data_IF_108921804573
#
_entry.id   IF_108921804573
#
_cell.length_a   1.000
_cell.length_b   1.000
_cell.length_c   1.000
_cell.angle_alpha   90.00
_cell.angle_beta   90.00
_cell.angle_gamma   90.00
#
_symmetry.space_group_name_H-M   'P 1'
#
loop_
_entity.id
_entity.type
_entity.pdbx_description
1 polymer ?
#
# COMPACT_ATOMS: atom_id res chain seq x y z
N UNK A 1 28.06 11.26 -4.15
CA UNK A 1 28.45 10.30 -4.43
C UNK A 1 27.87 9.77 -5.77
N UNK A 2 28.03 9.36 -6.74
CA UNK A 2 27.15 9.14 -8.49
C UNK A 2 26.46 7.68 -8.33
N UNK A 3 25.64 8.15 -8.52
CA UNK A 3 24.51 6.69 -9.27
C UNK A 3 23.46 6.41 -10.74
N UNK A 4 23.87 5.93 -11.19
CA UNK A 4 22.87 5.70 -12.52
C UNK A 4 21.45 5.34 -11.61
N UNK A 5 19.94 6.14 -12.08
CA UNK A 5 18.96 5.73 -11.80
C UNK A 5 17.68 6.62 -12.40
N UNK A 6 16.40 6.37 -12.10
CA UNK A 6 15.57 7.27 -12.45
C UNK A 6 15.29 8.45 -11.82
N UNK A 7 14.92 9.30 -12.31
CA UNK A 7 14.48 10.45 -11.13
C UNK A 7 13.44 11.39 -11.75
N UNK A 8 12.82 11.91 -10.84
CA UNK A 8 11.37 13.25 -11.48
C UNK A 8 12.78 14.19 -11.23
N UNK A 9 11.97 14.86 -12.05
CA UNK A 9 12.54 16.69 -12.09
C UNK A 9 11.41 17.67 -12.28
N UNK A 10 11.45 18.90 -11.93
CA UNK A 10 10.34 19.80 -12.57
C UNK A 10 10.43 20.75 -13.81
N UNK A 11 9.60 19.62 -14.22
CA UNK A 11 9.48 19.94 -15.64
C UNK A 11 7.99 19.50 -16.26
N UNK A 12 7.64 19.97 -16.98
CA UNK A 12 6.52 19.39 -17.79
C UNK A 12 6.71 18.68 -19.01
N UNK A 13 7.55 18.67 -19.60
CA UNK A 13 7.65 17.95 -20.66
C UNK A 13 8.20 16.77 -20.73
N UNK A 14 9.65 16.32 -19.58
CA UNK A 14 10.38 15.44 -19.44
C UNK A 14 10.18 15.52 -17.51
N UNK A 15 9.10 15.05 -17.21
CA UNK A 15 9.03 15.04 -15.43
C UNK A 15 9.63 13.61 -14.75
N UNK A 16 10.18 12.77 -15.84
CA UNK A 16 11.01 11.76 -15.29
C UNK A 16 11.83 11.54 -16.15
N UNK A 17 13.26 10.78 -15.60
CA UNK A 17 14.59 10.80 -16.66
C UNK A 17 15.33 10.08 -16.19
N UNK A 18 16.45 9.22 -16.72
CA UNK A 18 17.71 7.89 -16.44
C UNK A 18 18.36 8.90 -16.74
N UNK A 19 19.26 8.44 -15.61
CA UNK A 19 20.57 9.15 -16.08
C UNK A 19 21.79 9.31 -14.66
N UNK A 20 22.79 9.55 -14.88
CA UNK A 20 23.66 9.81 -13.59
C UNK A 20 23.33 10.78 -12.81
N UNK A 21 23.28 10.83 -11.44
CA UNK A 21 23.09 11.86 -10.55
C UNK A 21 23.68 11.41 -9.59
N UNK A 22 23.81 12.47 -8.39
CA UNK A 22 24.77 12.46 -7.03
C UNK A 22 23.89 12.46 -6.28
N UNK A 23 23.90 11.52 -5.50
CA UNK A 23 23.03 10.79 -3.82
C UNK A 23 23.14 11.65 -3.33
N UNK A 24 22.11 12.43 -2.53
CA UNK A 24 22.31 12.95 -1.34
C UNK A 24 22.08 12.09 -0.49
N UNK A 25 22.87 12.07 0.65
CA UNK A 25 22.66 11.50 1.88
C UNK A 25 21.28 12.54 2.74
N UNK A 26 20.51 11.71 2.93
CA UNK A 26 19.16 12.33 3.35
C UNK A 26 20.04 13.27 4.66
N UNK A 27 19.85 14.95 5.24
CA UNK A 27 20.33 15.37 5.50
C UNK A 27 20.44 14.99 7.13
N UNK A 28 19.50 14.38 7.60
CA UNK A 28 19.24 13.87 8.88
C UNK A 28 18.05 12.96 9.66
N UNK A 29 18.86 11.93 8.69
CA UNK A 29 18.27 10.58 9.83
C UNK A 29 18.90 10.26 11.33
N UNK A 30 18.42 11.17 12.11
CA UNK A 30 18.31 11.39 13.48
C UNK A 30 17.11 9.88 13.55
N UNK A 31 17.42 9.10 14.13
CA UNK A 31 16.73 7.92 15.30
C UNK A 31 16.56 8.55 16.55
N UNK A 32 15.81 8.52 17.07
CA UNK A 32 15.47 8.89 18.75
C UNK A 32 17.00 9.16 19.56
N UNK A 33 17.25 10.76 18.72
CA UNK A 33 18.83 11.69 19.79
C UNK A 33 20.03 10.76 19.45
N UNK A 34 20.26 10.06 18.90
CA UNK A 34 21.29 9.40 18.66
C UNK A 34 22.20 10.65 17.03
N UNK A 35 23.84 10.63 17.45
CA UNK A 35 24.80 11.50 16.39
C UNK A 35 24.26 10.77 14.83
N UNK A 36 24.52 11.61 13.97
CA UNK A 36 24.57 10.95 12.66
C UNK A 36 24.99 9.55 12.43
N UNK A 37 24.09 9.34 11.94
CA UNK A 37 24.76 7.41 11.88
C UNK A 37 24.91 7.57 10.08
N UNK A 38 26.77 7.04 9.86
CA UNK A 38 26.91 6.66 8.73
C UNK A 38 26.05 6.20 7.77
N UNK A 39 25.30 6.05 7.14
CA UNK A 39 24.73 5.27 5.75
C UNK A 39 24.66 4.25 5.05
N UNK A 40 24.23 3.00 4.91
CA UNK A 40 24.93 1.90 4.96
C UNK A 40 24.64 1.81 3.02
N UNK A 41 25.56 1.39 2.44
CA UNK A 41 25.70 1.36 1.04
C UNK A 41 24.60 0.03 0.67
N UNK A 42 23.72 0.01 -0.04
CA UNK A 42 23.09 -0.82 -0.60
C UNK A 42 22.38 -0.48 -1.78
N UNK A 43 22.33 -1.84 -2.87
CA UNK A 43 22.01 -2.47 -4.01
C UNK A 43 20.98 -2.88 -3.80
N UNK A 44 19.74 -1.83 -4.83
CA UNK A 44 18.87 -2.32 -5.18
C UNK A 44 17.86 -3.38 -6.10
N UNK A 45 17.86 -4.19 -5.96
CA UNK A 45 17.91 -5.63 -6.46
C UNK A 45 16.53 -5.96 -7.15
N UNK A 46 15.48 -6.09 -6.77
CA UNK A 46 14.31 -6.11 -7.13
C UNK A 46 13.10 -4.47 -6.82
N UNK A 47 12.95 -3.96 -7.85
CA UNK A 47 11.94 -2.93 -7.53
C UNK A 47 10.15 -2.70 -8.24
N UNK A 48 9.35 -2.29 -7.59
CA UNK A 48 8.14 -2.43 -7.66
C UNK A 48 7.45 -1.29 -8.20
N UNK A 49 6.62 -0.88 -9.44
CA UNK A 49 5.96 0.25 -9.57
C UNK A 49 5.03 0.30 -8.36
N UNK A 50 4.38 1.72 -7.57
CA UNK A 50 3.73 2.32 -7.32
C UNK A 50 2.76 3.10 -7.78
N UNK A 51 1.35 2.99 -7.56
CA UNK A 51 0.47 4.45 -7.97
C UNK A 51 1.31 5.77 -7.77
N UNK A 52 1.54 6.22 -6.38
CA UNK A 52 2.49 7.01 -6.07
C UNK A 52 3.31 7.61 -6.92
N UNK A 53 4.39 6.80 -7.32
CA UNK A 53 5.04 7.02 -8.56
C UNK A 53 4.44 7.77 -9.50
N UNK A 54 3.46 7.18 -9.88
CA UNK A 54 2.68 7.66 -11.21
C UNK A 54 2.19 8.93 -11.11
N UNK A 55 1.76 8.96 -9.85
CA UNK A 55 1.11 10.22 -9.70
C UNK A 55 2.15 11.55 -9.24
N UNK A 56 3.48 11.21 -8.76
CA UNK A 56 4.61 11.74 -8.58
C UNK A 56 4.99 12.41 -9.72
N UNK A 57 5.24 11.52 -11.05
CA UNK A 57 5.38 11.83 -12.50
C UNK A 57 4.62 13.14 -12.89
N UNK A 58 3.41 13.15 -12.55
CA UNK A 58 2.30 13.63 -13.08
C UNK A 58 2.47 15.12 -12.39
N UNK A 59 3.10 15.47 -11.15
CA UNK A 59 3.53 16.61 -10.19
C UNK A 59 3.43 17.82 -11.32
N UNK A 60 3.99 18.17 -12.41
CA UNK A 60 4.33 19.13 -13.24
C UNK A 60 2.98 19.39 -14.23
N UNK A 61 2.04 18.23 -13.93
CA UNK A 61 1.06 17.90 -15.18
C UNK A 61 -0.39 18.30 -14.13
N UNK A 62 -0.50 18.50 -13.08
CA UNK A 62 -1.42 18.72 -12.18
C UNK A 62 -1.73 17.38 -11.32
N UNK A 63 -0.98 16.24 -10.67
CA UNK A 63 -0.92 15.43 -9.50
C UNK A 63 -1.62 16.18 -8.48
N UNK A 64 -2.05 14.95 -7.56
CA UNK A 64 -2.01 15.28 -6.45
C UNK A 64 -1.26 14.94 -5.34
N UNK A 65 -0.73 15.08 -5.62
CA UNK A 65 0.82 14.59 -4.44
C UNK A 65 2.42 15.63 -5.01
N UNK A 66 2.67 16.27 -4.10
CA UNK A 66 3.72 17.30 -4.36
C UNK A 66 5.11 16.22 -3.92
N UNK A 67 6.09 15.49 -4.81
CA UNK A 67 7.16 15.48 -4.13
C UNK A 67 7.78 16.50 -4.32
N UNK A 68 8.38 16.50 -2.84
CA UNK A 68 9.24 17.37 -1.76
C UNK A 68 11.11 16.67 -2.99
N UNK A 69 11.33 17.79 -3.42
CA UNK A 69 13.02 17.42 -3.35
C UNK A 69 13.99 17.44 -2.17
N UNK A 70 15.20 16.79 -2.44
CA UNK A 70 16.30 16.90 -1.24
C UNK A 70 16.67 18.25 -1.09
N UNK A 71 16.83 19.17 0.13
CA UNK A 71 17.62 20.35 0.05
C UNK A 71 18.12 20.67 -0.53
N UNK A 72 18.29 21.74 -1.42
CA UNK A 72 19.19 22.56 -2.46
C UNK A 72 19.11 21.81 -3.81
N UNK A 73 18.07 20.51 -4.07
CA UNK A 73 18.06 19.84 -5.55
C UNK A 73 17.00 20.52 -5.83
N UNK A 74 16.79 19.87 -7.53
CA UNK A 74 15.76 20.26 -8.25
C UNK A 74 15.26 18.65 -8.58
N UNK A 75 16.52 17.98 -8.37
CA UNK A 75 15.55 16.39 -8.48
C UNK A 75 15.85 15.52 -7.42
N UNK A 76 14.61 14.23 -7.86
CA UNK A 76 14.70 13.14 -6.24
C UNK A 76 14.27 12.12 -7.45
N UNK A 77 15.36 10.76 -7.14
CA UNK A 77 15.20 9.79 -7.16
C UNK A 77 13.99 8.83 -6.72
N UNK A 78 13.10 8.13 -7.73
CA UNK A 78 11.82 7.75 -7.64
C UNK A 78 12.10 6.18 -7.11
N UNK A 79 10.87 5.87 -6.82
CA UNK A 79 10.77 4.05 -6.34
C UNK A 79 10.89 4.24 -4.74
N UNK A 80 10.01 3.33 -3.97
CA UNK A 80 10.00 2.79 -2.71
C UNK A 80 9.72 1.75 -2.61
N UNK A 81 9.41 0.27 -3.47
CA UNK A 81 9.12 -0.96 -2.96
C UNK A 81 10.20 -1.39 -3.45
N UNK A 82 11.09 -1.96 -2.61
CA UNK A 82 12.20 -2.37 -3.42
C UNK A 82 12.69 -3.40 -2.08
N UNK A 83 13.33 -4.74 -2.58
CA UNK A 83 14.40 -5.44 -2.25
C UNK A 83 15.74 -5.17 -2.32
N UNK A 84 16.87 -4.97 -1.54
CA UNK A 84 17.87 -4.34 -1.41
C UNK A 84 19.00 -5.47 -1.41
N UNK A 85 20.30 -5.84 -1.34
CA UNK A 85 21.15 -6.31 -1.41
C UNK A 85 21.90 -5.79 -0.48
N UNK A 86 22.30 -5.67 0.71
CA UNK A 86 23.34 -4.89 1.70
C UNK A 86 24.72 -5.33 2.01
N UNK A 87 25.84 -5.13 1.19
CA UNK A 87 26.86 -5.89 1.06
C UNK A 87 27.99 -5.89 2.52
N UNK A 88 28.07 -4.89 2.83
CA UNK A 88 28.32 -5.38 4.25
C UNK A 88 27.95 -6.03 5.49
N UNK A 89 26.63 -6.60 5.16
CA UNK A 89 26.13 -7.44 6.15
C UNK A 89 26.17 -8.96 5.28
N UNK A 90 26.01 -9.03 4.15
CA UNK A 90 26.08 -9.77 2.89
C UNK A 90 24.86 -10.54 3.40
N UNK A 91 23.82 -9.39 3.14
CA UNK A 91 22.00 -9.88 3.46
C UNK A 91 21.35 -8.70 2.52
N UNK A 92 20.30 -9.72 2.18
CA UNK A 92 19.22 -8.68 1.45
C UNK A 92 17.99 -8.34 2.79
N UNK A 93 17.43 -6.95 2.39
CA UNK A 93 16.53 -6.01 3.21
C UNK A 93 15.59 -6.07 2.25
N UNK A 94 14.34 -5.70 3.33
CA UNK A 94 13.62 -4.54 2.59
C UNK A 94 13.57 -2.86 3.30
N UNK A 95 13.51 -1.83 2.40
CA UNK A 95 14.06 -0.82 3.35
C UNK A 95 12.26 -0.32 3.59
N UNK A 96 12.67 0.19 4.77
CA UNK A 96 11.69 0.79 5.61
C UNK A 96 11.06 2.31 4.87
N UNK A 97 10.35 2.62 4.14
CA UNK A 97 10.74 3.87 3.14
C UNK A 97 10.66 5.45 4.28
N UNK A 98 9.84 4.60 4.95
CA UNK A 98 9.45 6.31 6.18
C UNK A 98 10.03 6.42 7.34
N UNK A 99 10.99 7.63 7.60
CA UNK A 99 11.55 8.14 8.55
C UNK A 99 11.45 9.48 9.43
N UNK A 100 12.25 9.80 10.18
CA UNK A 100 12.08 10.73 11.07
C UNK A 100 12.68 10.76 12.55
N UNK A 101 12.89 12.27 13.18
CA UNK A 101 12.90 12.66 14.43
C UNK A 101 11.76 11.55 15.45
N UNK A 102 10.38 11.70 15.14
CA UNK A 102 9.31 11.03 15.70
C UNK A 102 9.65 9.68 15.03
N UNK A 103 9.36 8.93 16.14
CA UNK A 103 8.89 7.73 15.83
C UNK A 103 7.58 6.99 15.50
N UNK A 104 6.11 8.33 16.21
CA UNK A 104 5.20 7.96 15.46
C UNK A 104 4.97 8.62 13.82
N UNK A 105 4.87 6.94 13.17
CA UNK A 105 4.21 7.95 11.28
C UNK A 105 3.21 7.94 11.77
N UNK A 106 2.32 8.60 12.92
CA UNK A 106 0.65 8.98 12.52
C UNK A 106 0.87 10.88 12.68
N UNK A 107 2.28 11.48 13.07
CA UNK A 107 2.86 12.69 13.38
C UNK A 107 3.53 12.95 12.55
N UNK A 108 3.34 12.75 10.83
CA UNK A 108 4.71 13.08 10.22
C UNK A 108 4.78 14.31 9.57
N UNK A 109 3.10 14.84 9.43
CA UNK A 109 2.99 16.62 9.49
C UNK A 109 3.86 17.65 10.70
N UNK A 110 4.09 17.05 11.49
CA UNK A 110 4.16 17.74 12.84
C UNK A 110 5.85 17.87 12.76
N UNK A 111 6.51 16.47 12.06
CA UNK A 111 7.90 16.54 11.95
C UNK A 111 9.06 16.69 11.01
N UNK A 112 9.29 18.10 11.57
CA UNK A 112 10.27 18.73 10.61
C UNK A 112 11.43 17.80 9.81
N UNK A 113 11.47 16.91 10.55
CA UNK A 113 12.86 15.70 9.90
C UNK A 113 12.08 14.71 9.28
N UNK A 114 10.71 14.88 8.76
CA UNK A 114 10.36 13.65 7.81
C UNK A 114 10.83 13.20 6.87
N UNK A 115 10.85 12.22 6.25
CA UNK A 115 11.27 11.88 5.06
C UNK A 115 10.82 10.65 4.38
N UNK A 116 10.63 10.21 3.21
CA UNK A 116 10.18 9.43 2.80
C UNK A 116 11.01 9.14 1.40
N UNK A 117 11.72 7.48 1.39
CA UNK A 117 12.75 7.32 0.13
C UNK A 117 11.95 7.27 -0.98
N UNK A 118 12.67 7.59 -2.10
CA UNK A 118 11.50 8.39 -3.58
C UNK A 118 10.17 9.32 -3.75
N UNK A 119 9.94 9.47 -2.42
CA UNK A 119 8.63 10.48 -2.31
C UNK A 119 9.17 11.69 -1.81
N UNK A 120 9.12 12.39 -1.07
CA UNK A 120 9.66 13.34 0.34
C UNK A 120 10.82 13.45 0.76
N UNK A 121 11.98 14.06 0.27
CA UNK A 121 13.21 14.46 0.72
C UNK A 121 14.22 13.50 0.79
N UNK A 122 13.93 12.50 0.15
CA UNK A 122 15.17 11.19 0.19
C UNK A 122 14.74 10.66 -1.22
N UNK A 123 16.05 10.52 -1.47
CA UNK A 123 16.71 9.31 -2.42
C UNK A 123 16.20 7.99 -2.75
N UNK A 124 15.36 7.53 -3.62
CA UNK A 124 14.29 6.22 -3.84
C UNK A 124 15.38 5.09 -4.04
N UNK A 125 14.73 4.19 -4.80
CA UNK A 125 15.56 2.98 -5.23
C UNK A 125 15.83 2.83 -6.66
N UNK A 126 14.92 3.08 -7.56
CA UNK A 126 15.31 3.31 -8.70
C UNK A 126 16.50 3.80 -9.19
N UNK A 127 17.57 2.97 -8.65
CA UNK A 127 19.13 3.21 -8.98
C UNK A 127 19.72 1.76 -8.99
N UNK A 128 21.14 2.14 -9.83
CA UNK A 128 22.27 1.39 -8.96
C UNK A 128 22.70 1.50 -7.37
N UNK A 129 22.51 1.97 -6.71
CA UNK A 129 23.32 1.83 -5.44
C UNK A 129 22.73 3.49 -4.78
N UNK A 130 21.95 3.03 -3.33
CA UNK A 130 22.01 4.55 -2.49
C UNK A 130 22.52 3.73 -1.04
N UNK A 131 22.64 4.95 0.03
CA UNK A 131 22.79 4.81 1.17
C UNK A 131 21.28 4.99 1.92
N UNK A 132 21.56 4.30 3.06
CA UNK A 132 20.45 3.37 4.08
C UNK A 132 20.75 3.89 6.03
N UNK A 133 19.88 4.83 6.31
CA UNK A 133 20.11 3.95 7.71
C UNK A 133 20.02 2.96 7.87
N UNK A 134 20.72 2.23 8.38
CA UNK A 134 21.09 0.82 8.79
C UNK A 134 19.48 0.67 9.88
N UNK A 135 18.61 1.27 11.00
CA UNK A 135 17.64 1.09 11.33
C UNK A 135 16.41 0.68 10.20
N UNK A 136 16.19 1.79 8.68
CA UNK A 136 15.77 1.11 7.95
C UNK A 136 15.56 0.69 6.97
N UNK A 137 16.80 -0.37 7.27
CA UNK A 137 17.25 -1.70 6.60
C UNK A 137 16.69 -3.15 7.47
N UNK A 138 15.17 -3.79 6.89
CA UNK A 138 14.68 -5.10 7.42
C UNK A 138 15.06 -5.96 7.19
N UNK A 139 16.02 -6.81 7.69
CA UNK A 139 16.34 -7.96 7.09
C UNK A 139 15.10 -9.13 6.53
N UNK A 140 15.19 -9.82 5.74
CA UNK A 140 14.75 -11.36 5.54
C UNK A 140 14.47 -12.34 6.64
N UNK A 141 13.21 -12.78 7.00
CA UNK A 141 13.30 -13.56 7.80
C UNK A 141 14.59 -15.35 8.00
N UNK A 142 15.05 -15.60 9.23
CA UNK A 142 16.37 -16.36 9.28
C UNK A 142 16.21 -17.35 8.47
N UNK A 143 15.41 -17.72 8.10
CA UNK A 143 15.45 -18.92 7.01
C UNK A 143 15.76 -18.36 5.39
N UNK A 144 15.90 -17.33 5.35
CA UNK A 144 16.65 -16.97 4.31
C UNK A 144 18.44 -16.42 4.53
N UNK A 145 18.59 -16.40 5.66
CA UNK A 145 19.93 -15.77 5.94
C UNK A 145 20.78 -16.36 4.90
N UNK A 146 21.74 -16.00 4.50
CA UNK A 146 23.41 -17.20 3.40
C UNK A 146 22.71 -16.86 2.29
N UNK A 147 21.71 -16.28 1.57
CA UNK A 147 21.27 -16.06 -0.10
C UNK A 147 22.12 -15.26 -0.63
N UNK A 148 22.83 -16.08 -1.53
CA UNK A 148 23.70 -15.13 -2.33
C UNK A 148 23.21 -14.39 -3.50
N UNK A 149 21.77 -15.35 -4.05
CA UNK A 149 21.00 -14.76 -4.97
C UNK A 149 19.65 -14.48 -4.79
N UNK A 150 19.09 -13.35 -5.17
CA UNK A 150 17.24 -13.80 -4.39
C UNK A 150 16.80 -14.42 -5.29
N UNK A 151 15.81 -15.53 -4.91
CA UNK A 151 14.86 -16.08 -6.02
C UNK A 151 13.90 -15.05 -6.54
N UNK A 152 13.72 -15.60 -7.93
CA UNK A 152 12.59 -14.36 -8.21
C UNK A 152 10.53 -14.34 -8.06
N UNK A 153 10.59 -15.74 -7.50
CA UNK A 153 9.42 -15.91 -6.59
C UNK A 153 8.74 -15.06 -5.41
N UNK A 154 10.67 -14.99 -4.82
CA UNK A 154 10.31 -14.19 -3.36
C UNK A 154 10.46 -13.04 -3.50
N UNK A 155 11.03 -12.62 -4.68
CA UNK A 155 11.27 -11.23 -4.69
C UNK A 155 10.07 -10.75 -5.78
N UNK A 156 8.93 -11.07 -5.98
CA UNK A 156 7.94 -10.85 -6.68
C UNK A 156 7.03 -10.86 -5.54
N UNK A 157 7.17 -11.90 -4.15
CA UNK A 157 6.73 -11.66 -3.15
C UNK A 157 6.54 -9.96 -2.46
N UNK A 158 8.04 -10.02 -2.22
CA UNK A 158 8.55 -9.29 -1.16
C UNK A 158 8.64 -7.56 -1.60
N UNK A 159 8.46 -7.24 -2.90
CA UNK A 159 8.15 -6.19 -3.78
C UNK A 159 6.68 -5.35 -3.28
N UNK A 160 6.39 -6.44 -2.40
CA UNK A 160 4.63 -5.90 -1.86
C UNK A 160 4.83 -5.70 -0.33
N UNK A 161 5.92 -5.08 0.02
CA UNK A 161 5.89 -4.99 1.78
C UNK A 161 5.62 -4.09 2.20
N UNK A 162 5.75 -3.08 1.62
CA UNK A 162 5.11 -1.62 1.54
C UNK A 162 3.72 -1.59 1.43
N UNK A 163 2.90 -2.30 0.37
CA UNK A 163 1.39 -1.90 0.59
C UNK A 163 1.08 -2.83 1.58
N UNK A 164 1.43 -3.94 1.17
CA UNK A 164 1.11 -4.95 2.30
C UNK A 164 0.78 -4.27 3.97
N UNK A 165 1.89 -4.06 4.29
CA UNK A 165 2.30 -3.37 5.70
C UNK A 165 1.41 -2.57 5.94
N UNK A 166 0.69 -1.89 4.98
CA UNK A 166 -0.62 -0.49 4.76
C UNK A 166 -1.91 -1.45 4.87
N UNK A 167 -2.02 -2.52 4.74
CA UNK A 167 -3.14 -3.35 5.32
C UNK A 167 -3.08 -3.95 6.76
N UNK A 168 -1.98 -4.49 6.66
CA UNK A 168 -2.05 -5.14 8.09
C UNK A 168 -2.56 -3.86 8.96
N UNK A 169 -2.13 -2.80 9.00
CA UNK A 169 -2.13 -1.33 9.61
C UNK A 169 -3.30 -1.30 9.58
N UNK A 170 -4.33 -1.19 8.15
CA UNK A 170 -5.44 -0.63 8.20
C UNK A 170 -6.33 -1.55 9.00
N UNK A 171 -6.07 -3.11 9.10
CA UNK A 171 -6.54 -4.10 9.57
C UNK A 171 -6.67 -3.80 11.03
N UNK A 172 -5.79 -3.53 11.61
CA UNK A 172 -5.47 -3.72 13.08
C UNK A 172 -6.85 -2.44 12.91
N UNK A 173 -6.51 -1.48 12.90
CA UNK A 173 -7.55 0.01 13.26
C UNK A 173 -8.90 -0.36 12.37
N UNK A 174 -9.57 -0.95 11.80
CA UNK A 174 -10.06 -1.37 11.60
C UNK A 174 -11.12 -2.05 13.08
N UNK A 175 -10.43 -3.06 13.21
CA UNK A 175 -10.36 -3.97 14.39
C UNK A 175 -10.72 -3.26 15.67
N UNK A 176 -9.69 -2.10 15.97
CA UNK A 176 -9.60 -1.28 17.32
C UNK A 176 -10.85 -0.48 17.56
N UNK A 177 -11.52 -0.09 15.86
CA UNK A 177 -11.97 0.87 16.39
C UNK A 177 -13.84 0.29 16.33
N UNK A 178 -13.82 -1.00 15.76
CA UNK A 178 -14.66 -1.89 15.92
C UNK A 178 -14.87 -2.44 16.92
N UNK A 179 -14.39 -2.76 17.80
CA UNK A 179 -13.97 -3.60 19.24
C UNK A 179 -15.09 -2.17 20.17
N UNK A 180 -14.30 -1.19 20.02
CA UNK A 180 -14.82 0.11 20.47
C UNK A 180 -16.47 0.57 20.37
N UNK A 181 -16.37 0.60 19.34
CA UNK A 181 -17.86 1.08 19.08
C UNK A 181 -19.17 -0.35 19.52
N UNK A 182 -18.80 -2.05 19.55
CA UNK A 182 -19.61 -2.73 19.39
C UNK A 182 -19.55 -3.14 20.56
N UNK A 183 -18.44 -2.83 21.57
CA UNK A 183 -18.23 -3.83 22.69
C UNK A 183 -19.68 -3.46 23.60
N UNK A 184 -20.05 -2.19 23.69
CA UNK A 184 -21.44 -2.11 24.76
C UNK A 184 -22.45 -2.53 24.12
N UNK A 185 -22.79 -2.36 22.97
CA UNK A 185 -23.81 -3.41 22.50
C UNK A 185 -23.90 -4.86 22.40
N UNK A 186 -22.84 -5.35 22.22
CA UNK A 186 -22.71 -6.81 21.94
C UNK A 186 -22.85 -7.64 23.83
N UNK A 187 -22.21 -6.64 24.84
CA UNK A 187 -22.49 -6.97 26.28
C UNK A 187 -23.98 -7.02 26.36
N UNK A 188 -24.56 -5.69 26.52
CA UNK A 188 -25.93 -5.75 26.94
C UNK A 188 -26.77 -6.54 25.43
N UNK A 189 -26.42 -6.62 24.77
CA UNK A 189 -27.59 -7.77 23.84
C UNK A 189 -27.31 -9.42 24.11
N UNK A 190 -26.08 -9.68 24.33
CA UNK A 190 -25.91 -10.97 24.86
C UNK A 190 -25.63 -11.42 26.42
N UNK A 191 -26.02 -10.42 27.51
CA UNK A 191 -25.57 -10.02 28.93
C UNK A 191 -24.31 -11.26 28.82
N UNK A 192 -23.70 -11.04 28.51
CA UNK A 192 -22.40 -12.17 28.62
C UNK A 192 -21.32 -11.15 29.49
N UNK A 193 -20.18 -11.88 29.58
CA UNK A 193 -19.07 -11.10 30.47
C UNK A 193 -17.41 -9.91 29.65
N UNK A 194 -16.97 -9.27 29.78
CA UNK A 194 -16.82 -8.09 29.17
C UNK A 194 -15.70 -9.16 27.78
N UNK A 195 -14.87 -10.32 28.44
CA UNK A 195 -13.83 -11.18 27.54
C UNK A 195 -14.96 -11.39 26.21
N UNK A 196 -16.35 -11.99 26.32
CA UNK A 196 -16.90 -12.66 25.42
C UNK A 196 -17.49 -10.98 24.38
N UNK A 197 -17.78 -10.38 25.51
CA UNK A 197 -18.38 -8.95 24.68
C UNK A 197 -16.99 -8.60 23.96
N UNK A 198 -15.53 -8.48 24.17
CA UNK A 198 -14.82 -7.88 23.31
C UNK A 198 -14.41 -9.19 21.91
N UNK A 199 -14.42 -10.51 22.00
CA UNK A 199 -14.70 -11.26 20.78
C UNK A 199 -15.72 -10.99 20.19
N UNK A 200 -16.88 -11.02 20.70
CA UNK A 200 -18.46 -10.83 19.84
C UNK A 200 -18.58 -9.30 19.21
N UNK A 201 -17.72 -8.21 19.80
CA UNK A 201 -17.44 -7.18 19.01
C UNK A 201 -16.27 -7.06 18.38
N UNK A 202 -15.05 -8.15 18.49
CA UNK A 202 -14.49 -8.74 17.10
C UNK A 202 -14.88 -8.81 16.08
N UNK A 203 -15.49 -10.33 16.10
CA UNK A 203 -16.26 -10.90 14.87
C UNK A 203 -17.73 -10.34 14.03
N UNK A 204 -18.26 -9.29 14.72
CA UNK A 204 -19.23 -8.46 14.64
C UNK A 204 -19.04 -7.30 13.97
N UNK A 205 -17.71 -6.88 13.76
CA UNK A 205 -16.74 -5.54 13.11
C UNK A 205 -16.58 -6.06 11.61
N UNK A 206 -16.49 -7.38 11.56
CA UNK A 206 -16.41 -7.89 9.83
C UNK A 206 -17.47 -8.69 9.60
N UNK A 207 -18.48 -8.69 9.98
CA UNK A 207 -19.73 -9.62 9.86
C UNK A 207 -19.58 -9.63 8.39
N UNK A 208 -19.94 -8.45 7.70
CA UNK A 208 -19.93 -8.18 6.41
C UNK A 208 -19.13 -6.32 5.36
N UNK A 209 -17.95 -7.24 5.05
CA UNK A 209 -17.16 -6.19 4.34
C UNK A 209 -17.45 -5.85 3.00
N UNK A 210 -17.15 -4.61 2.77
CA UNK A 210 -17.12 -4.18 1.27
C UNK A 210 -16.15 -3.05 1.01
N UNK A 211 -15.05 -3.99 -0.10
CA UNK A 211 -14.24 -2.86 -0.83
C UNK A 211 -14.34 -2.46 -2.13
N UNK A 212 -14.04 -1.45 -2.23
CA UNK A 212 -14.64 -0.85 -3.20
C UNK A 212 -13.48 0.03 -4.02
N UNK A 213 -12.73 -0.83 -5.04
CA UNK A 213 -11.76 -0.75 -5.79
C UNK A 213 -10.89 -2.65 -5.55
N UNK A 214 -10.73 -2.72 -6.72
CA UNK A 214 -9.83 -4.01 -7.17
C UNK A 214 -8.47 -3.84 -7.67
N UNK A 215 -8.02 -2.70 -6.47
CA UNK A 215 -6.20 -2.61 -6.89
C UNK A 215 -5.62 -3.24 -5.97
N UNK A 216 -4.12 -3.21 -5.52
CA UNK A 216 -3.31 -4.13 -5.13
C UNK A 216 -3.32 -3.87 -3.47
N UNK A 217 -3.82 -2.17 -2.72
CA UNK A 217 -4.38 -2.55 -1.52
C UNK A 217 -5.17 -3.12 -1.27
N UNK A 218 -6.47 -3.09 -1.91
CA UNK A 218 -8.21 -3.75 -1.75
C UNK A 218 -8.01 -4.95 -1.66
N UNK A 219 -7.22 -5.83 -2.29
CA UNK A 219 -6.90 -6.66 -2.74
C UNK A 219 -6.20 -7.34 -1.04
N UNK A 220 -4.96 -6.98 -0.68
CA UNK A 220 -4.12 -6.41 0.33
C UNK A 220 -5.29 -6.83 1.96
N UNK A 221 -5.94 -5.68 2.07
CA UNK A 221 -6.81 -5.35 2.79
C UNK A 221 -8.00 -6.50 3.21
N UNK A 222 -8.51 -7.20 2.01
CA UNK A 222 -9.00 -8.32 1.98
C UNK A 222 -8.87 -9.52 2.58
N UNK A 223 -7.48 -9.83 2.16
CA UNK A 223 -6.50 -10.80 2.57
C UNK A 223 -6.43 -11.02 3.75
N UNK A 224 -6.06 -9.74 4.58
CA UNK A 224 -5.31 -9.30 5.55
C UNK A 224 -6.90 -9.65 6.80
N UNK A 225 -8.31 -9.54 5.96
CA UNK A 225 -9.35 -9.57 6.37
C UNK A 225 -9.29 -10.99 7.03
N UNK A 226 -9.93 -11.82 5.71
CA UNK A 226 -9.62 -13.22 5.87
C UNK A 226 -8.85 -14.28 6.64
N UNK A 227 -7.47 -13.42 6.28
CA UNK A 227 -6.99 -14.39 7.76
C UNK A 227 -7.15 -14.45 8.68
N UNK A 228 -8.04 -13.31 9.77
CA UNK A 228 -7.79 -12.77 10.62
C UNK A 228 -9.21 -13.30 10.90
N UNK A 229 -9.93 -12.98 10.40
CA UNK A 229 -11.73 -13.37 10.38
C UNK A 229 -12.51 -14.51 9.40
N UNK A 230 -12.13 -15.75 9.46
CA UNK A 230 -12.15 -16.68 8.24
C UNK A 230 -13.96 -16.36 7.80
N UNK A 231 -14.99 -16.18 9.08
CA UNK A 231 -15.98 -16.25 8.56
C UNK A 231 -16.64 -15.07 7.96
N UNK A 232 -15.67 -13.93 7.81
CA UNK A 232 -16.29 -12.18 6.94
C UNK A 232 -16.80 -12.87 5.78
N UNK A 233 -18.05 -12.03 5.46
CA UNK A 233 -18.34 -12.03 4.22
C UNK A 233 -18.06 -10.57 3.61
N UNK A 234 -16.76 -11.03 2.54
CA UNK A 234 -16.36 -9.91 1.72
C UNK A 234 -16.71 -10.13 0.11
N UNK A 235 -16.96 -8.83 -0.06
CA UNK A 235 -17.19 -8.22 -1.53
C UNK A 235 -16.25 -7.37 -1.69
N UNK A 236 -15.49 -7.78 -2.98
CA UNK A 236 -15.14 -6.52 -4.01
C UNK A 236 -16.01 -6.13 -4.92
N UNK A 237 -16.14 -4.69 -4.85
CA UNK A 237 -16.89 -4.00 -5.83
C UNK A 237 -16.09 -3.20 -6.99
N UNK A 238 -15.88 -3.25 -8.07
CA UNK A 238 -15.26 -2.46 -9.39
C UNK A 238 -15.50 -2.88 -10.83
N UNK A 239 -14.53 -2.58 -11.68
CA UNK A 239 -15.39 -2.32 -13.06
C UNK A 239 -14.39 -3.42 -13.89
N UNK A 240 -13.61 -4.40 -13.26
CA UNK A 240 -12.73 -5.15 -14.58
C UNK A 240 -14.22 -6.23 -14.72
N UNK A 241 -13.60 -6.93 -15.49
CA UNK A 241 -14.41 -7.69 -16.57
C UNK A 241 -13.79 -9.08 -15.28
N UNK A 242 -15.09 -10.21 -14.91
CA UNK A 242 -14.30 -11.41 -14.10
C UNK A 242 -13.51 -12.19 -14.27
N UNK A 243 -13.14 -12.29 -16.08
CA UNK A 243 -11.93 -12.81 -16.84
C UNK A 243 -10.72 -12.71 -15.90
N UNK A 244 -10.69 -11.19 -15.48
CA UNK A 244 -9.32 -10.14 -15.19
C UNK A 244 -8.53 -11.50 -14.07
N UNK A 245 -7.30 -11.47 -14.38
CA UNK A 245 -6.49 -12.25 -13.14
C UNK A 245 -6.70 -11.50 -11.66
N UNK A 246 -6.75 -10.56 -11.89
CA UNK A 246 -7.11 -9.88 -10.43
C UNK A 246 -8.40 -10.22 -9.60
N UNK A 247 -9.37 -10.21 -10.39
CA UNK A 247 -10.43 -11.03 -9.83
C UNK A 247 -10.71 -12.04 -9.60
N UNK A 248 -10.03 -13.23 -10.45
CA UNK A 248 -10.09 -14.89 -10.11
C UNK A 248 -8.89 -14.80 -9.10
N UNK A 249 -7.99 -13.78 -8.74
CA UNK A 249 -7.21 -13.86 -7.62
C UNK A 249 -8.23 -13.37 -6.31
N UNK A 250 -8.85 -12.63 -6.62
CA UNK A 250 -9.79 -12.33 -5.59
C UNK A 250 -10.77 -13.18 -5.06
N UNK A 251 -10.86 -13.98 -5.80
CA UNK A 251 -11.91 -15.25 -5.88
C UNK A 251 -11.57 -16.30 -5.14
N UNK A 252 -10.42 -16.81 -5.83
CA UNK A 252 -9.61 -18.46 -5.74
C UNK A 252 -8.72 -18.08 -4.44
N UNK A 253 -7.95 -16.87 -4.00
CA UNK A 253 -6.75 -16.75 -3.19
C UNK A 253 -7.42 -16.22 -1.73
N UNK A 254 -7.93 -14.66 -2.09
CA UNK A 254 -8.59 -14.15 -1.03
C UNK A 254 -10.45 -15.10 -0.47
N UNK A 255 -10.73 -15.59 -1.34
CA UNK A 255 -11.64 -16.45 -1.38
C UNK A 255 -13.01 -15.61 -0.75
N UNK A 256 -13.30 -14.51 -1.74
CA UNK A 256 -13.97 -13.22 -1.74
C UNK A 256 -15.27 -13.41 -2.59
N UNK A 257 -16.40 -12.23 -2.51
CA UNK A 257 -17.07 -12.51 -3.94
C UNK A 257 -16.59 -11.10 -4.37
N UNK A 258 -17.24 -11.21 -5.82
CA UNK A 258 -17.22 -9.72 -6.65
C UNK A 258 -18.08 -9.25 -7.51
N UNK A 259 -18.32 -8.28 -6.99
CA UNK A 259 -19.44 -7.01 -8.05
C UNK A 259 -18.97 -5.98 -9.02
N UNK A 260 -19.55 -7.12 -10.44
CA UNK A 260 -18.65 -5.59 -11.84
C UNK A 260 -19.73 -4.86 -11.65
N UNK A 261 -19.05 -3.17 -11.61
CA UNK A 261 -20.21 -2.08 -11.77
C UNK A 261 -20.19 -1.81 -12.78
N UNK A 262 -19.50 -2.26 -14.20
CA UNK A 262 -19.05 -1.25 -14.96
C UNK A 262 -20.34 -0.61 -16.04
N UNK A 263 -21.94 -1.09 -15.85
CA UNK A 263 -22.95 -0.58 -16.76
C UNK A 263 -24.18 -0.38 -15.01
N UNK A 264 -23.33 -0.06 -14.27
CA UNK A 264 -24.47 0.20 -13.15
C UNK A 264 -24.31 1.49 -12.92
N UNK A 265 -25.76 1.79 -12.27
CA UNK A 265 -25.56 2.94 -11.77
C UNK A 265 -25.43 3.33 -10.41
N UNK A 266 -25.16 3.85 -9.66
CA UNK A 266 -24.49 3.82 -7.97
C UNK A 266 -26.10 3.48 -7.37
N UNK A 267 -26.94 4.00 -7.30
CA UNK A 267 -28.68 2.99 -6.96
C UNK A 267 -28.53 1.54 -7.10
N UNK A 268 -27.74 1.24 -8.21
CA UNK A 268 -28.08 -0.69 -8.73
C UNK A 268 -27.19 -1.32 -8.56
N UNK A 269 -25.90 0.01 -8.06
CA UNK A 269 -24.48 -1.02 -7.42
C UNK A 269 -25.00 -1.17 -5.49
N UNK A 270 -25.71 0.06 -4.93
CA UNK A 270 -26.18 -0.51 -3.86
C UNK A 270 -26.97 -1.46 -3.54
N UNK A 271 -27.79 -1.40 -4.28
CA UNK A 271 -29.02 -2.45 -4.18
C UNK A 271 -28.38 -4.01 -3.98
N UNK A 272 -27.35 -3.96 -5.13
CA UNK A 272 -26.59 -5.46 -5.80
C UNK A 272 -25.64 -5.52 -4.45
N UNK A 273 -25.01 -4.85 -4.20
CA UNK A 273 -23.79 -4.92 -2.66
C UNK A 273 -24.95 -5.37 -1.53
N UNK A 274 -25.79 -4.65 -1.17
CA UNK A 274 -27.01 -5.25 -0.02
C UNK A 274 -27.20 -6.64 -0.16
N UNK A 275 -27.47 -6.81 -1.70
CA UNK A 275 -28.18 -8.27 -1.75
C UNK A 275 -27.57 -9.29 -1.80
N UNK A 276 -26.19 -8.80 -2.08
CA UNK A 276 -24.83 -9.90 -2.09
C UNK A 276 -24.25 -10.38 -0.86
N UNK A 277 -23.96 -9.28 0.17
CA UNK A 277 -23.39 -9.57 1.67
C UNK A 277 -24.56 -9.69 2.50
N UNK A 278 -25.86 -9.57 1.95
CA UNK A 278 -27.37 -10.18 3.17
C UNK A 278 -27.67 -8.97 3.85
N UNK A 279 -27.54 -7.67 3.77
CA UNK A 279 -27.93 -6.52 4.61
C UNK A 279 -26.44 -5.43 4.01
N UNK A 280 -26.62 -4.38 4.95
CA UNK A 280 -26.15 -3.44 4.89
C UNK A 280 -24.38 -3.59 5.27
N UNK A 281 -23.27 -2.96 5.26
CA UNK A 281 -22.05 -3.16 5.22
C UNK A 281 -22.08 -2.79 7.18
N UNK A 282 -21.23 -3.48 7.47
CA UNK A 282 -20.18 -3.20 9.06
C UNK A 282 -18.88 -2.45 8.86
N UNK A 283 -18.17 -2.89 7.76
CA UNK A 283 -17.17 -2.14 6.77
C UNK A 283 -17.17 -1.92 5.95
N UNK A 284 -16.55 -0.80 5.60
CA UNK A 284 -17.08 -0.69 4.00
C UNK A 284 -15.62 0.58 3.83
N UNK A 285 -14.55 0.08 2.72
CA UNK A 285 -13.13 0.10 2.66
C UNK A 285 -13.11 0.87 0.90
N UNK A 286 -13.06 2.09 1.47
CA UNK A 286 -12.66 2.97 -0.05
C UNK A 286 -11.46 2.76 -0.12
N UNK A 287 -10.87 2.50 -1.77
CA UNK A 287 -9.70 2.31 -2.07
C UNK A 287 -9.61 2.86 -3.87
N UNK A 288 -10.98 2.81 -4.46
CA UNK A 288 -10.81 3.71 -5.85
C UNK A 288 -10.42 4.68 -6.01
N UNK A 289 -10.51 5.72 -5.08
CA UNK A 289 -9.94 7.16 -5.25
C UNK A 289 -10.87 8.18 -5.72
N UNK A 290 -12.34 7.49 -5.99
CA UNK A 290 -13.38 7.76 -6.71
C UNK A 290 -14.69 8.34 -5.50
N UNK A 291 -15.48 9.78 -6.12
CA UNK A 291 -16.63 9.83 -4.92
C UNK A 291 -17.83 9.16 -4.98
N UNK A 292 -17.44 8.37 -6.78
CA UNK A 292 -19.05 7.21 -6.30
C UNK A 292 -18.62 6.32 -4.60
N UNK A 293 -17.37 5.94 -4.71
CA UNK A 293 -17.82 4.74 -3.31
C UNK A 293 -18.32 5.72 -1.89
N UNK A 294 -18.20 6.93 -1.90
CA UNK A 294 -18.43 7.71 -1.25
C UNK A 294 -20.20 8.01 -0.90
N UNK A 295 -21.09 8.39 -2.42
CA UNK A 295 -22.54 7.52 -2.19
C UNK A 295 -22.42 7.00 -1.96
N UNK A 296 -21.89 5.61 -2.61
CA UNK A 296 -22.42 4.46 -2.50
C UNK A 296 -22.97 3.84 -0.71
N UNK A 297 -21.28 4.71 -0.31
CA UNK A 297 -21.95 4.02 1.63
C UNK A 297 -22.86 4.94 2.11
N UNK A 298 -22.61 6.02 1.74
CA UNK A 298 -23.37 7.20 2.63
C UNK A 298 -24.97 7.63 1.90
N UNK A 299 -24.75 8.27 0.79
CA UNK A 299 -26.11 8.62 0.17
C UNK A 299 -27.10 7.57 -0.28
N UNK A 300 -26.49 6.15 -0.72
CA UNK A 300 -27.07 5.08 -1.00
C UNK A 300 -27.34 4.23 0.27
N UNK A 301 -26.69 4.70 1.39
CA UNK A 301 -26.98 3.61 3.02
C UNK A 301 -26.28 2.48 2.59
N UNK A 302 -24.93 1.57 1.62
CA UNK A 302 -24.67 0.71 1.73
C UNK A 302 -24.23 0.17 3.39
N UNK A 303 -23.32 1.12 4.17
CA UNK A 303 -23.08 1.32 5.27
C UNK A 303 -23.89 1.79 6.47
N UNK A 304 -23.72 0.38 7.22
CA UNK A 304 -25.16 -0.08 8.28
C UNK A 304 -24.42 0.69 9.72
N UNK A 305 -25.09 1.13 10.59
CA UNK A 305 -25.59 1.55 11.84
C UNK A 305 -24.19 1.38 12.39
N UNK A 306 -23.51 1.67 13.24
CA UNK A 306 -22.11 1.70 13.82
C UNK A 306 -21.06 1.44 12.80
N UNK A 307 -21.19 1.56 11.43
CA UNK A 307 -20.38 0.94 10.26
C UNK A 307 -19.10 2.01 10.41
N UNK A 308 -17.82 1.32 10.25
CA UNK A 308 -16.92 1.76 9.67
C UNK A 308 -16.30 2.01 8.56
N UNK A 309 -15.92 3.56 7.99
CA UNK A 309 -15.51 3.77 6.79
C UNK A 309 -14.13 3.85 6.43
N UNK A 310 -13.08 3.25 5.86
CA UNK A 310 -11.97 3.12 6.00
C UNK A 310 -11.82 3.69 4.06
N UNK A 311 -11.24 5.12 4.44
CA UNK A 311 -10.92 5.88 3.14
C UNK A 311 -9.59 6.21 3.13
N UNK A 312 -8.84 5.02 2.29
CA UNK A 312 -7.55 4.50 2.25
C UNK A 312 -7.34 5.59 1.02
N UNK A 313 -7.93 5.64 0.08
CA UNK A 313 -7.61 6.71 -1.13
C UNK A 313 -7.33 7.85 -0.78
N UNK A 314 -5.74 8.42 -1.71
CA UNK A 314 -5.93 9.73 -2.23
C UNK A 314 -7.20 10.41 -2.79
N UNK A 315 -8.06 10.79 -2.03
CA UNK A 315 -9.37 11.10 -3.25
C UNK A 315 -9.66 12.33 -3.19
N UNK A 316 -10.44 12.56 -4.31
CA UNK A 316 -10.60 13.67 -4.14
C UNK A 316 -11.64 14.37 -3.22
N UNK A 317 -11.92 16.01 -3.29
CA UNK A 317 -12.57 16.72 -1.84
C UNK A 317 -14.22 15.90 -1.67
N UNK A 318 -14.59 15.62 -0.35
CA UNK A 318 -15.57 14.70 -0.16
C UNK A 318 -16.35 15.82 0.67
N UNK A 319 -17.72 15.85 0.68
CA UNK A 319 -18.74 16.80 1.74
C UNK A 319 -19.94 15.48 2.20
N UNK A 320 -19.87 15.89 3.70
CA UNK A 320 -20.74 14.73 4.25
C UNK A 320 -21.97 15.82 4.71
N UNK A 321 -23.30 14.89 4.40
CA UNK A 321 -24.32 15.38 5.45
C UNK A 321 -24.00 14.60 6.67
N UNK A 322 -23.88 15.48 7.81
CA UNK A 322 -23.34 15.51 9.04
C UNK A 322 -24.54 14.61 9.61
N UNK A 323 -25.90 14.75 9.34
CA UNK A 323 -26.88 14.59 10.09
C UNK A 323 -27.11 13.05 10.03
N UNK A 324 -27.52 12.52 9.30
CA UNK A 324 -27.69 10.96 8.89
C UNK A 324 -26.18 10.39 9.17
N UNK A 325 -24.94 10.36 8.85
CA UNK A 325 -24.13 10.52 9.46
C UNK A 325 -24.16 9.97 11.63
N UNK A 326 -23.97 10.94 11.97
CA UNK A 326 -24.36 11.42 13.71
C UNK A 326 -25.58 10.41 13.88
N UNK A 327 -26.57 9.68 13.25
CA UNK A 327 -27.90 9.25 13.63
C UNK A 327 -27.71 7.78 14.24
N UNK A 328 -26.43 7.89 12.58
CA UNK A 328 -26.28 5.95 12.69
C UNK A 328 -24.69 5.06 13.08
N UNK A 329 -24.92 6.61 13.80
CA UNK A 329 -22.70 6.23 14.50
C UNK A 329 -21.84 5.79 14.01
N UNK A 330 -21.77 6.26 12.65
CA UNK A 330 -20.60 6.04 11.46
C UNK A 330 -19.58 6.47 12.23
N UNK A 331 -18.24 5.91 11.85
CA UNK A 331 -16.47 6.17 11.70
C UNK A 331 -16.37 6.27 10.86
N UNK A 332 -14.69 7.33 10.32
CA UNK A 332 -14.45 7.43 9.24
C UNK A 332 -13.08 7.88 9.93
N UNK A 333 -12.37 6.58 9.16
CA UNK A 333 -10.69 7.21 9.04
C UNK A 333 -10.41 7.46 8.04
N UNK A 334 -9.03 7.74 8.17
CA UNK A 334 -7.99 7.77 6.97
C UNK A 334 -6.37 7.63 7.71
N UNK A 335 -5.56 6.77 6.79
CA UNK A 335 -4.15 6.55 7.45
C UNK A 335 -3.41 5.89 6.56
N UNK A 336 -2.29 6.20 6.37
CA UNK A 336 -1.71 5.35 5.20
C UNK A 336 -0.08 5.07 5.82
N UNK A 337 0.27 5.59 7.37
CA UNK A 337 1.37 5.25 8.17
C UNK A 337 1.01 3.97 8.60
N UNK A 338 2.15 3.16 8.53
CA UNK A 338 2.57 2.00 8.88
C UNK A 338 3.84 2.27 9.91
N UNK A 339 3.79 1.16 11.58
CA UNK A 339 5.46 1.36 11.89
C UNK A 339 5.94 -0.11 11.19
N UNK A 340 7.80 -0.25 12.19
CA UNK A 340 8.01 -1.09 11.89
C UNK A 340 7.29 -2.69 11.87
N UNK A 341 6.89 -2.84 12.63
CA UNK A 341 6.02 -3.69 13.21
C UNK A 341 5.55 -4.42 12.13
N UNK A 342 4.76 -3.58 11.57
CA UNK A 342 3.86 -3.79 10.46
C UNK A 342 4.60 -4.31 9.28
N UNK A 343 5.52 -3.44 9.23
CA UNK A 343 6.61 -4.10 7.78
C UNK A 343 6.79 -5.64 7.76
N UNK A 344 7.41 -5.95 9.27
CA UNK A 344 8.12 -7.14 9.56
C UNK A 344 6.76 -8.37 9.73
N UNK A 345 5.83 -8.15 10.08
CA UNK A 345 4.70 -8.46 9.95
C UNK A 345 4.05 -8.93 8.63
N UNK A 346 4.62 -8.20 7.35
CA UNK A 346 4.18 -7.85 5.99
C UNK A 346 4.86 -9.25 5.62
N UNK A 347 6.53 -8.80 5.78
CA UNK A 347 7.71 -9.57 5.00
C UNK A 347 7.27 -11.05 5.38
N UNK A 348 6.97 -11.28 6.46
CA UNK A 348 6.51 -12.94 6.93
C UNK A 348 5.27 -13.51 6.17
N UNK A 349 4.32 -12.39 6.33
CA UNK A 349 3.05 -13.50 5.19
C UNK A 349 3.35 -13.01 4.33
N UNK A 350 4.06 -12.48 3.41
CA UNK A 350 4.47 -12.19 2.01
C UNK A 350 5.06 -13.30 1.38
N UNK A 351 6.35 -13.63 2.59
CA UNK A 351 7.27 -15.07 2.15
C UNK A 351 6.40 -16.20 1.84
N UNK A 352 5.62 -16.64 2.86
CA UNK A 352 4.39 -17.55 1.98
C UNK A 352 3.18 -16.97 1.56
N UNK A 353 2.86 -16.38 1.08
CA UNK A 353 1.83 -16.10 -0.01
C UNK A 353 1.87 -16.36 -1.15
N UNK A 354 1.09 -16.43 -2.12
CA UNK A 354 1.00 -16.55 -3.49
C UNK A 354 0.86 -15.02 -4.33
N UNK A 355 1.16 -13.84 -3.91
CA UNK A 355 1.14 -12.52 -4.53
C UNK A 355 2.21 -12.59 -5.64
N UNK A 356 3.31 -13.32 -5.73
CA UNK A 356 4.40 -13.42 -6.86
C UNK A 356 3.40 -13.90 -8.33
N UNK A 357 2.21 -14.59 -8.26
CA UNK A 357 1.24 -15.02 -9.34
C UNK A 357 0.72 -13.95 -9.85
N UNK A 358 0.37 -12.79 -9.46
CA UNK A 358 -0.24 -11.20 -10.35
C UNK A 358 1.05 -10.26 -10.44
N UNK A 359 2.26 -10.43 -9.95
CA UNK A 359 3.14 -9.53 -10.79
C UNK A 359 3.90 -9.83 -12.20
N UNK A 360 3.84 -9.24 -12.67
CA UNK A 360 4.57 -8.96 -13.88
C UNK A 360 5.98 -8.48 -14.04
N UNK A 361 6.89 -8.84 -15.15
CA UNK A 361 7.96 -8.02 -15.44
C UNK A 361 7.93 -7.15 -16.48
N UNK A 362 8.68 -6.08 -16.30
CA UNK A 362 8.97 -5.40 -17.47
C UNK A 362 10.62 -5.22 -17.50
N UNK A 363 11.21 -5.23 -18.79
CA UNK A 363 12.82 -5.91 -18.96
C UNK A 363 13.26 -3.80 -18.63
N UNK A 364 14.30 -3.90 -17.72
CA UNK A 364 15.30 -3.09 -17.08
C UNK A 364 15.47 -1.55 -18.27
N UNK A 365 16.03 -2.59 -19.88
CA UNK A 365 16.63 -1.67 -20.47
C UNK A 365 15.40 -1.29 -21.51
N UNK A 366 14.55 -1.00 -21.67
CA UNK A 366 12.81 -1.02 -22.01
C UNK A 366 12.60 0.33 -21.28
N UNK A 367 12.32 -0.08 -19.63
CA UNK A 367 12.36 0.85 -19.06
C UNK A 367 13.04 2.16 -19.01
N UNK A 368 14.20 2.03 -18.91
CA UNK A 368 15.00 3.06 -18.83
C UNK A 368 15.26 4.08 -20.19
N UNK A 369 15.15 3.13 -21.33
CA UNK A 369 15.12 3.94 -22.34
C UNK A 369 13.83 5.22 -22.52
N UNK A 370 12.47 5.04 -22.29
CA UNK A 370 11.45 5.62 -22.28
C UNK A 370 10.86 5.66 -20.70
N UNK A 371 11.03 6.19 -19.45
CA UNK A 371 10.64 5.65 -18.61
C UNK A 371 8.92 6.36 -18.71
N UNK A 372 8.64 7.41 -19.02
CA UNK A 372 7.26 7.91 -19.21
C UNK A 372 6.49 7.15 -19.77
N UNK A 373 7.32 7.03 -21.43
CA UNK A 373 5.87 6.06 -21.99
C UNK A 373 6.03 4.78 -21.50
N UNK A 374 6.93 3.84 -20.28
CA UNK A 374 6.56 2.99 -19.72
C UNK A 374 5.57 2.82 -18.89
N UNK A 375 5.81 4.07 -18.26
CA UNK A 375 4.44 4.13 -17.20
C UNK A 375 3.31 4.73 -17.88
N UNK A 376 2.97 5.28 -18.68
CA UNK A 376 1.65 5.38 -19.37
C UNK A 376 1.16 4.23 -19.99
N UNK A 377 1.78 3.85 -20.60
CA UNK A 377 1.68 2.69 -21.64
C UNK A 377 1.49 1.46 -21.14
N UNK A 378 2.60 0.91 -20.25
CA UNK A 378 3.04 -0.62 -19.90
C UNK A 378 2.12 -0.83 -18.30
N UNK A 379 2.70 0.08 -17.47
CA UNK A 379 2.84 -0.04 -15.99
C UNK A 379 1.23 0.51 -15.91
N UNK A 380 0.68 1.56 -16.09
CA UNK A 380 -0.58 1.74 -15.64
C UNK A 380 -1.70 1.74 -16.68
N UNK A 381 -1.37 1.05 -17.77
CA UNK A 381 -2.41 0.98 -19.09
C UNK A 381 -3.45 0.49 -18.44
N UNK A 382 -4.87 0.82 -19.41
CA UNK A 382 -5.57 -0.11 -18.92
C UNK A 382 -5.80 -1.92 -18.78
N UNK A 383 -4.77 -2.01 -19.42
CA UNK A 383 -4.19 -3.58 -19.63
C UNK A 383 -3.23 -3.95 -18.95
N UNK A 384 -3.09 -2.87 -17.75
CA UNK A 384 -1.85 -3.58 -16.77
C UNK A 384 -1.80 -4.35 -15.92
N UNK A 385 -0.98 -5.37 -15.44
CA UNK A 385 -1.41 -6.07 -14.49
C UNK A 385 -1.34 -5.98 -13.23
N UNK A 386 -1.68 -6.57 -12.29
CA UNK A 386 -2.53 -6.04 -11.10
C UNK A 386 -0.98 -5.39 -10.13
N UNK A 387 0.55 -5.65 -10.69
CA UNK A 387 1.73 -4.98 -10.21
C UNK A 387 2.49 -5.40 -11.19
N UNK A 388 3.23 -4.07 -11.74
CA UNK A 388 4.36 -4.71 -12.60
C UNK A 388 5.92 -4.40 -11.65
N UNK A 389 6.96 -4.96 -11.64
CA UNK A 389 8.09 -4.54 -11.38
C UNK A 389 9.28 -4.83 -11.98
N UNK A 390 10.39 -4.45 -12.19
CA UNK A 390 11.83 -4.69 -12.72
C UNK A 390 12.69 -5.07 -11.66
N UNK A 391 13.25 -6.13 -12.84
CA UNK A 391 14.74 -6.97 -12.53
C UNK A 391 16.17 -5.72 -12.18
N UNK A 392 16.39 -5.21 -11.50
CA UNK A 392 17.29 -3.65 -11.93
C UNK A 392 18.37 -4.18 -11.28
N UNK A 393 19.33 -5.00 -10.65
CA UNK A 393 20.55 -5.73 -10.70
C UNK A 393 20.23 -7.39 -10.49
N UNK A 394 20.54 -7.98 -12.05
CA UNK A 394 20.29 -9.17 -12.55
C UNK A 394 21.52 -10.18 -11.33
N UNK A 395 23.07 -9.43 -11.43
CA UNK A 395 23.64 -10.20 -10.43
C UNK A 395 23.73 -10.70 -9.22
N UNK A 396 22.19 -10.43 -8.39
CA UNK A 396 22.04 -10.82 -7.26
C UNK A 396 20.79 -11.78 -6.97
N UNK A 397 20.35 -11.75 -8.52
CA UNK A 397 19.46 -12.56 -8.75
C UNK A 397 18.99 -13.98 -9.06
N UNK A 398 18.33 -14.78 -8.80
CA UNK A 398 18.35 -16.60 -9.22
C UNK A 398 17.02 -16.26 -10.11
N UNK A 399 17.53 -16.33 -11.40
CA UNK A 399 16.28 -15.97 -12.56
C UNK A 399 15.80 -17.38 -12.50
N UNK A 400 14.34 -17.96 -12.73
CA UNK A 400 13.68 -19.11 -13.05
C UNK A 400 14.02 -19.72 -14.51
N UNK A 401 14.70 -20.55 -14.61
CA UNK A 401 15.03 -21.53 -15.57
C UNK A 401 13.86 -21.86 -17.02
#
# INVERSE_FOLDING_TARGET
MKTLGTYFQNSETEPLKYGEVNLINPPRQRLRGEEKLTGIEAFPVFNGFCGTDFELMKMGRAGNLNAKFPEGEKRLINGHESVVWVPSENRFAIVLIRGGDSCDPTRYTEDETYFEYGCDGADGLFCDKNYFNPQMLLHLPEKYEGLKKLPLSLAKKLVFSDPYACAVFQHERMEDIGMAQNFRVEKAKRKCSDAEAMEYARESTFDRVVIFGLGTTGLFIGDQIRRNHENAKILFVGRSSEETAKVKFAKEVVKADYLCTDSMSEAETAENIIKKIGGRSTVFVGVSGTNVEHRVAFEHKVLGCNGIYNSFSLGPKITFDTMPFGFENHVIFASINFTQAHMEKAIEILSESRFDEIVELIDKEEFIADPIYAYENKIYSKAAPLKTAVVWNKNYMEMEK
#
